data_IF_946146487271
#
_entry.id   IF_946146487271
#
_cell.length_a   1.000
_cell.length_b   1.000
_cell.length_c   1.000
_cell.angle_alpha   90.00
_cell.angle_beta   90.00
_cell.angle_gamma   90.00
#
_symmetry.space_group_name_H-M   'P 1'
#
loop_
_entity.id
_entity.type
_entity.pdbx_description
1 polymer ?
#
# COMPACT_ATOMS: atom_id res chain seq x y z
N UNK A 1 0.81 31.51 -13.31
CA UNK A 1 1.05 30.24 -12.67
C UNK A 1 2.23 29.65 -13.50
N UNK A 2 3.29 29.55 -12.88
CA UNK A 2 4.66 29.26 -13.61
C UNK A 2 4.89 27.85 -14.00
N UNK A 3 5.57 27.50 -14.69
CA UNK A 3 5.61 26.13 -15.83
C UNK A 3 5.96 25.14 -15.41
N UNK A 4 6.89 25.46 -13.79
CA UNK A 4 7.40 24.12 -12.94
C UNK A 4 6.20 23.82 -11.96
N UNK A 5 5.39 24.57 -11.68
CA UNK A 5 4.26 24.71 -11.37
C UNK A 5 2.84 23.87 -12.19
N UNK A 6 3.01 23.97 -13.33
CA UNK A 6 2.05 22.99 -14.17
C UNK A 6 2.89 21.88 -14.50
N UNK A 7 4.11 21.70 -14.62
CA UNK A 7 5.08 20.47 -14.65
C UNK A 7 4.73 19.37 -13.72
N UNK A 8 4.60 20.36 -12.41
CA UNK A 8 4.42 19.32 -11.25
C UNK A 8 2.78 18.80 -11.01
N UNK A 9 2.01 19.76 -11.22
CA UNK A 9 0.73 19.74 -11.44
C UNK A 9 0.15 18.35 -12.96
N UNK A 10 0.87 18.21 -13.84
CA UNK A 10 1.12 17.44 -14.87
C UNK A 10 1.25 16.37 -14.45
N UNK A 11 2.29 16.21 -13.51
CA UNK A 11 3.43 15.11 -13.06
C UNK A 11 2.37 14.43 -11.79
N UNK A 12 1.52 15.20 -11.45
CA UNK A 12 1.04 14.79 -10.21
C UNK A 12 -0.40 14.36 -10.45
N UNK A 13 -1.09 14.56 -11.78
CA UNK A 13 -2.19 14.30 -12.73
C UNK A 13 -2.04 13.32 -13.66
N UNK A 14 -0.30 12.80 -14.40
CA UNK A 14 -0.07 12.39 -14.93
C UNK A 14 0.37 11.06 -14.03
N UNK A 15 -0.40 10.23 -14.18
CA UNK A 15 -0.59 8.29 -13.77
C UNK A 15 0.97 7.71 -14.34
N UNK A 16 2.06 8.49 -14.59
CA UNK A 16 3.03 8.28 -14.92
C UNK A 16 3.29 6.59 -14.69
N UNK A 17 3.39 5.78 -15.00
CA UNK A 17 4.18 4.73 -14.75
C UNK A 17 5.67 4.58 -14.42
N UNK A 18 6.20 4.09 -13.43
CA UNK A 18 7.58 3.59 -14.22
C UNK A 18 7.78 2.21 -14.27
N UNK A 19 8.91 1.96 -14.83
CA UNK A 19 9.52 0.53 -15.49
C UNK A 19 10.50 -0.21 -14.62
N UNK A 20 10.06 -0.84 -13.53
CA UNK A 20 10.89 -1.92 -12.67
C UNK A 20 11.58 -3.43 -12.98
N UNK A 21 12.91 -2.93 -13.21
CA UNK A 21 13.75 -4.22 -13.57
C UNK A 21 13.35 -5.66 -12.80
N UNK A 22 13.60 -6.38 -12.82
CA UNK A 22 13.03 -7.74 -11.93
C UNK A 22 13.46 -8.92 -12.98
N UNK A 23 14.94 -9.05 -12.26
CA UNK A 23 15.76 -10.07 -13.22
C UNK A 23 16.21 -9.79 -14.30
N UNK A 24 15.68 -10.15 -15.73
CA UNK A 24 15.72 -10.20 -16.64
C UNK A 24 14.18 -9.09 -17.28
N UNK A 25 13.39 -8.93 -16.96
CA UNK A 25 12.23 -8.53 -17.29
C UNK A 25 11.98 -7.29 -16.59
N UNK A 26 11.48 -6.21 -17.43
CA UNK A 26 10.79 -5.11 -17.24
C UNK A 26 9.22 -5.12 -16.37
N UNK A 27 9.09 -4.59 -15.52
CA UNK A 27 7.79 -5.00 -15.59
C UNK A 27 7.18 -2.89 -15.27
N UNK A 28 5.65 -2.50 -15.89
CA UNK A 28 5.67 -1.47 -16.13
C UNK A 28 4.06 -1.48 -15.18
N UNK A 29 4.92 -0.60 -13.73
CA UNK A 29 3.89 -0.02 -12.55
C UNK A 29 3.52 0.59 -12.94
N UNK A 30 1.94 1.03 -12.06
CA UNK A 30 1.19 2.06 -12.65
C UNK A 30 0.95 2.71 -11.14
N UNK A 31 0.51 4.22 -11.04
CA UNK A 31 -0.10 4.09 -9.37
C UNK A 31 -1.47 3.71 -9.42
N UNK A 32 -1.04 3.17 -8.04
CA UNK A 32 -1.93 2.12 -7.18
C UNK A 32 -3.85 2.16 -7.41
N UNK A 33 -4.45 1.40 -7.74
CA UNK A 33 -5.72 1.99 -7.53
C UNK A 33 -6.48 1.34 -6.12
N UNK A 34 -6.96 1.80 -5.58
CA UNK A 34 -8.17 1.33 -4.17
C UNK A 34 -8.16 -0.34 -3.83
N UNK A 35 -8.27 -0.87 -4.84
CA UNK A 35 -8.12 -2.40 -4.71
C UNK A 35 -7.24 -2.97 -4.20
N UNK A 36 -6.13 -2.40 -5.26
CA UNK A 36 -4.82 -2.95 -4.83
C UNK A 36 -4.37 -2.43 -3.18
N UNK A 37 -4.73 -1.53 -3.13
CA UNK A 37 -4.57 -0.90 -1.64
C UNK A 37 -4.79 -1.68 -0.72
N UNK A 38 -6.44 -1.96 -0.65
CA UNK A 38 -7.60 -3.24 -0.04
C UNK A 38 -6.03 -4.54 0.16
N UNK A 39 -5.96 -5.13 -1.01
CA UNK A 39 -5.00 -6.02 -1.47
C UNK A 39 -3.91 -6.24 -0.39
N UNK A 40 -3.03 -5.15 -0.49
CA UNK A 40 -1.80 -5.17 0.11
C UNK A 40 -2.19 -4.71 1.61
N UNK A 41 -3.32 -4.05 2.26
CA UNK A 41 -3.68 -4.18 3.80
C UNK A 41 -3.78 -5.56 4.37
N UNK A 42 -4.67 -6.07 3.46
CA UNK A 42 -4.68 -8.02 3.97
C UNK A 42 -3.42 -8.44 4.23
N UNK A 43 -2.26 -8.42 3.12
CA UNK A 43 -1.07 -8.67 3.57
C UNK A 43 -0.25 -8.20 4.78
N UNK A 44 -0.47 -6.92 5.11
CA UNK A 44 0.31 -5.63 5.81
C UNK A 44 -0.16 -6.56 7.40
N UNK A 45 -1.78 -6.83 7.25
CA UNK A 45 -1.72 -7.59 8.47
C UNK A 45 -1.14 -8.23 9.08
N UNK A 46 -0.45 -8.87 8.20
CA UNK A 46 0.31 -10.58 8.78
C UNK A 46 1.86 -10.39 8.76
N UNK A 47 1.97 -8.96 8.38
CA UNK A 47 3.30 -8.78 9.12
C UNK A 47 3.73 -8.36 10.97
N UNK A 48 4.71 -9.30 11.06
CA UNK A 48 4.89 -9.55 12.68
C UNK A 48 5.77 -7.69 12.96
N UNK A 49 4.79 -6.87 13.77
CA UNK A 49 5.91 -6.05 14.02
C UNK A 49 6.97 -6.73 14.61
N UNK A 50 8.23 -5.52 14.38
CA UNK A 50 9.91 -5.58 14.37
C UNK A 50 9.93 -5.62 16.32
N UNK A 51 10.35 -6.25 16.64
CA UNK A 51 10.87 -6.51 18.23
C UNK A 51 12.21 -5.54 18.36
N UNK A 52 12.95 -5.35 17.78
CA UNK A 52 13.73 -4.26 18.20
C UNK A 52 13.64 -3.05 17.76
N UNK A 53 14.55 -1.95 18.36
CA UNK A 53 14.49 -0.50 18.27
C UNK A 53 15.98 -0.12 17.54
N UNK A 54 15.74 1.18 17.14
CA UNK A 54 16.59 1.68 15.66
C UNK A 54 17.90 1.81 16.87
N UNK A 55 18.95 1.25 16.28
CA UNK A 55 20.29 0.89 16.89
C UNK A 55 20.81 -0.20 17.33
N UNK A 56 19.85 -1.68 17.60
CA UNK A 56 20.52 -2.47 17.93
C UNK A 56 21.46 -3.52 17.47
N UNK A 57 22.65 -3.90 18.01
CA UNK A 57 23.42 -4.63 17.01
C UNK A 57 22.86 -6.06 17.12
N UNK A 58 21.80 -6.07 15.93
CA UNK A 58 21.71 -7.55 15.56
C UNK A 58 22.29 -8.60 14.59
N UNK A 59 22.59 -9.58 15.00
CA UNK A 59 23.06 -10.28 14.09
C UNK A 59 22.08 -10.69 12.69
N UNK A 60 22.56 -10.56 11.61
CA UNK A 60 21.93 -10.16 10.70
C UNK A 60 21.10 -11.99 9.99
N UNK A 61 21.88 -12.91 10.35
CA UNK A 61 20.92 -14.24 9.65
C UNK A 61 20.05 -14.61 10.72
N UNK A 62 20.19 -14.34 12.12
CA UNK A 62 19.05 -14.92 12.99
C UNK A 62 17.74 -14.05 12.54
N UNK A 63 17.85 -12.43 12.37
CA UNK A 63 16.94 -11.59 11.83
C UNK A 63 16.30 -11.76 10.39
N UNK A 64 17.17 -12.47 9.38
CA UNK A 64 17.06 -13.08 8.24
C UNK A 64 15.98 -13.97 8.52
N UNK A 65 16.00 -15.00 8.98
CA UNK A 65 15.31 -16.22 9.56
C UNK A 65 13.68 -15.57 10.35
N UNK A 66 14.21 -15.09 11.13
CA UNK A 66 12.58 -14.71 12.02
C UNK A 66 11.57 -13.61 10.89
N UNK A 67 11.97 -13.05 10.02
CA UNK A 67 11.48 -12.32 8.87
C UNK A 67 11.56 -13.24 7.61
N UNK A 68 11.91 -13.88 7.23
CA UNK A 68 11.48 -14.99 5.87
C UNK A 68 9.89 -14.77 5.65
N UNK A 69 9.30 -14.86 6.93
CA UNK A 69 7.55 -14.51 5.71
C UNK A 69 7.45 -13.35 5.42
N UNK A 70 8.29 -12.17 6.05
CA UNK A 70 8.05 -10.89 5.58
C UNK A 70 8.70 -10.59 4.34
N UNK A 71 9.50 -12.03 3.97
CA UNK A 71 10.55 -11.64 2.37
C UNK A 71 9.40 -11.77 1.66
N UNK A 72 8.87 -13.33 2.09
CA UNK A 72 7.77 -13.78 1.20
C UNK A 72 6.18 -12.94 0.68
N UNK A 73 6.10 -12.15 1.77
CA UNK A 73 4.79 -11.21 1.80
C UNK A 73 5.24 -9.90 1.02
N UNK A 74 6.43 -9.40 0.91
CA UNK A 74 7.54 -8.06 -0.40
C UNK A 74 6.76 -8.86 -1.45
N UNK A 75 7.20 -10.47 -1.62
CA UNK A 75 7.15 -10.63 -2.75
C UNK A 75 5.30 -10.44 -3.34
N UNK A 76 4.86 -10.58 -2.53
CA UNK A 76 3.33 -10.54 -2.97
C UNK A 76 2.66 -9.41 -3.22
N UNK A 77 3.13 -8.40 -2.33
CA UNK A 77 2.90 -7.04 -2.17
C UNK A 77 3.29 -6.15 -3.40
N UNK A 78 4.29 -6.69 -3.75
CA UNK A 78 5.30 -6.18 -5.48
C UNK A 78 4.33 -6.98 -6.44
N UNK A 79 4.06 -7.98 -6.05
CA UNK A 79 3.22 -8.51 -7.31
C UNK A 79 1.48 -7.97 -7.62
N UNK A 80 1.30 -7.77 -6.12
CA UNK A 80 -0.26 -7.08 -6.20
C UNK A 80 -0.13 -5.57 -6.86
N UNK A 81 1.32 -4.78 -6.49
CA UNK A 81 1.41 -3.63 -7.16
C UNK A 81 1.49 -3.51 -8.82
N UNK A 82 2.74 -4.44 -8.95
CA UNK A 82 2.93 -4.33 -10.67
C UNK A 82 2.03 -4.68 -11.32
N UNK A 83 0.68 -5.45 -11.42
CA UNK A 83 -0.11 -6.00 -11.78
C UNK A 83 -1.74 -5.84 -11.20
N UNK A 84 -2.45 -4.99 -11.99
CA UNK A 84 -3.94 -4.85 -11.44
C UNK A 84 -4.83 -6.40 -11.66
N UNK A 85 -4.59 -6.95 -13.13
CA UNK A 85 -5.15 -8.31 -13.36
C UNK A 85 -4.87 -9.69 -13.25
N UNK A 86 -5.76 -10.47 -11.86
CA UNK A 86 -5.25 -11.66 -11.59
C UNK A 86 -4.15 -12.90 -12.04
N UNK A 87 -5.01 -12.61 -13.69
CA UNK A 87 -3.84 -13.70 -14.16
C UNK A 87 -2.54 -13.51 -14.15
N UNK A 88 -2.04 -12.30 -15.07
CA UNK A 88 -1.02 -11.43 -15.11
C UNK A 88 -0.40 -12.00 -13.79
N UNK A 89 -0.72 -11.40 -12.56
CA UNK A 89 -0.29 -12.19 -10.92
C UNK A 89 0.11 -13.75 -11.09
N UNK A 90 -0.78 -14.37 -11.76
CA UNK A 90 -0.43 -15.59 -11.65
C UNK A 90 0.93 -16.04 -12.60
N UNK A 91 0.79 -15.70 -14.10
CA UNK A 91 1.33 -15.63 -15.05
C UNK A 91 3.04 -15.43 -14.06
N UNK A 92 3.52 -14.14 -13.79
CA UNK A 92 4.43 -13.63 -13.66
C UNK A 92 4.73 -14.04 -12.11
N UNK A 93 3.46 -14.17 -11.49
CA UNK A 93 4.39 -14.50 -10.05
C UNK A 93 5.27 -14.93 -9.10
N UNK A 94 5.38 -16.11 -10.11
CA UNK A 94 6.03 -17.54 -9.64
C UNK A 94 7.84 -16.62 -10.08
N UNK A 95 7.69 -15.95 -10.96
CA UNK A 95 8.97 -15.26 -12.01
C UNK A 95 9.49 -14.32 -10.77
N UNK A 96 8.62 -13.42 -10.51
CA UNK A 96 9.29 -12.25 -9.23
C UNK A 96 9.43 -12.75 -8.02
N UNK A 97 8.78 -13.68 -7.76
CA UNK A 97 9.16 -14.70 -6.24
C UNK A 97 10.59 -15.11 -6.23
N UNK A 98 11.01 -15.26 -7.12
CA UNK A 98 12.39 -15.93 -7.36
C UNK A 98 13.68 -14.86 -8.05
N UNK A 99 13.63 -13.82 -8.46
CA UNK A 99 13.70 -12.63 -9.03
C UNK A 99 13.67 -11.47 -8.32
N UNK A 100 12.81 -11.07 -7.44
CA UNK A 100 13.09 -9.94 -7.40
C UNK A 100 14.30 -9.72 -5.64
N UNK A 101 14.65 -8.69 -6.33
CA UNK A 101 15.50 -8.39 -4.70
C UNK A 101 15.04 -6.92 -4.21
N UNK A 102 16.30 -6.33 -3.53
CA UNK A 102 16.16 -5.34 -2.36
C UNK A 102 16.13 -4.12 -3.43
N UNK A 103 16.90 -3.80 -4.59
CA UNK A 103 17.02 -2.88 -5.53
C UNK A 103 15.65 -2.25 -6.09
N UNK A 104 15.14 -3.45 -6.53
CA UNK A 104 13.55 -3.73 -7.87
C UNK A 104 12.19 -3.28 -6.37
N UNK A 105 12.48 -4.03 -5.29
CA UNK A 105 11.16 -3.61 -4.41
C UNK A 105 11.60 -2.10 -3.97
N UNK A 106 13.14 -1.48 -3.28
CA UNK A 106 13.40 -0.08 -3.13
C UNK A 106 12.46 1.12 -4.06
N UNK A 107 13.08 0.42 -5.82
CA UNK A 107 12.64 1.24 -6.61
C UNK A 107 10.61 1.13 -6.33
N UNK A 108 10.31 0.29 -6.26
CA UNK A 108 8.64 0.07 -5.56
C UNK A 108 8.30 0.95 -4.92
N UNK A 109 8.88 1.18 -3.66
CA UNK A 109 8.24 1.87 -2.32
C UNK A 109 8.66 3.37 -2.71
N UNK A 110 9.83 3.47 -3.18
CA UNK A 110 10.37 5.09 -3.87
C UNK A 110 8.70 5.83 -5.05
N UNK A 111 8.51 4.63 -5.89
CA UNK A 111 7.71 4.91 -6.48
C UNK A 111 6.30 5.42 -6.06
N UNK A 112 5.76 4.47 -4.80
CA UNK A 112 4.13 3.96 -4.59
C UNK A 112 4.28 5.43 -3.21
N UNK A 113 5.15 5.74 -2.42
CA UNK A 113 5.58 6.86 -1.83
C UNK A 113 5.42 8.30 -2.46
N UNK A 114 5.97 8.36 -3.50
CA UNK A 114 5.71 9.36 -4.03
C UNK A 114 4.52 9.97 -5.33
N UNK A 115 3.52 8.48 -5.50
CA UNK A 115 2.73 8.81 -6.12
C UNK A 115 1.31 8.96 -4.74
N UNK A 116 1.76 8.64 -3.89
CA UNK A 116 0.02 8.55 -2.86
C UNK A 116 -0.31 9.88 -2.16
N UNK A 117 -0.99 10.31 -2.28
CA UNK A 117 -0.97 11.56 -1.14
C UNK A 117 -2.02 11.00 -0.07
N UNK A 118 -1.45 11.45 0.99
CA UNK A 118 -1.67 10.85 2.33
C UNK A 118 -2.52 11.74 2.78
N UNK A 119 -2.85 12.86 2.63
CA UNK A 119 -3.57 14.26 2.97
C UNK A 119 -4.86 13.60 2.48
N UNK A 120 -5.48 13.37 1.30
CA UNK A 120 -6.31 12.85 0.33
C UNK A 120 -6.90 11.42 0.85
N UNK A 121 -5.93 10.83 1.17
CA UNK A 121 -6.12 9.37 1.92
C UNK A 121 -7.13 9.49 3.32
N UNK A 122 -6.12 10.42 4.11
CA UNK A 122 -6.96 10.96 5.28
C UNK A 122 -8.08 11.41 5.35
N UNK A 123 -8.28 12.60 4.45
CA UNK A 123 -9.77 13.36 4.24
C UNK A 123 -10.89 12.21 4.15
N UNK A 124 -10.37 11.31 3.16
CA UNK A 124 -11.52 10.82 2.81
C UNK A 124 -12.04 9.84 3.63
N UNK A 125 -11.12 8.88 4.62
CA UNK A 125 -11.35 8.45 5.80
C UNK A 125 -12.18 9.40 6.49
N UNK A 126 -11.77 10.45 6.78
CA UNK A 126 -12.63 11.57 7.75
C UNK A 126 -13.85 11.78 7.06
N UNK A 127 -14.55 11.70 5.85
CA UNK A 127 -15.29 11.52 5.31
C UNK A 127 -16.05 10.76 5.50
N UNK A 128 -15.62 9.17 5.31
CA UNK A 128 -16.74 8.40 5.60
C UNK A 128 -16.45 8.27 7.13
N UNK A 129 -16.16 8.82 7.85
CA UNK A 129 -16.23 8.06 9.77
C UNK A 129 -17.32 8.84 9.76
N UNK A 130 -17.38 10.68 9.33
CA UNK A 130 -18.48 11.25 9.73
C UNK A 130 -19.97 10.77 8.80
N UNK A 131 -19.47 10.40 7.79
CA UNK A 131 -21.01 9.96 6.87
C UNK A 131 -21.65 8.63 7.78
N UNK A 132 -20.77 7.93 7.99
CA UNK A 132 -21.22 6.70 9.09
C UNK A 132 -21.73 7.14 10.46
N UNK A 133 -21.23 8.35 11.18
CA UNK A 133 -22.04 8.85 12.35
C UNK A 133 -23.37 9.35 11.78
N UNK A 134 -23.44 10.07 10.86
CA UNK A 134 -24.89 10.78 10.21
C UNK A 134 -25.90 9.90 9.68
N UNK A 135 -25.26 8.58 9.40
CA UNK A 135 -26.34 7.45 8.90
C UNK A 135 -26.82 7.01 10.30
N UNK A 136 -25.61 6.71 11.44
CA UNK A 136 -26.14 5.28 12.30
C UNK A 136 -27.58 6.14 13.13
N UNK A 137 -28.58 5.58 13.14
CA UNK A 137 -29.66 6.00 14.15
C UNK A 137 -29.82 6.25 15.29
N UNK A 138 -29.67 7.86 15.40
CA UNK A 138 -29.86 8.81 16.93
C UNK A 138 -30.88 7.89 17.36
N UNK A 139 -30.74 6.65 18.09
CA UNK A 139 -31.94 6.01 18.57
C UNK A 139 -32.10 6.46 20.42
N UNK A 140 -33.37 7.81 20.25
CA UNK A 140 -33.48 8.50 21.12
C UNK A 140 -33.90 7.07 22.35
N UNK A 141 -33.19 7.60 23.29
CA UNK A 141 -34.02 6.41 24.66
C UNK A 141 -35.00 6.62 24.85
N UNK A 142 -36.14 5.30 24.44
CA UNK A 142 -37.08 5.81 25.00
C UNK A 142 -37.35 5.33 26.11
N UNK A 143 -37.15 5.97 26.92
CA UNK A 143 -37.56 6.63 28.56
C UNK A 143 -37.69 7.90 29.02
N UNK A 144 -38.44 8.25 28.31
CA UNK A 144 -39.35 9.63 29.15
C UNK A 144 -40.90 9.10 28.63
N UNK A 145 -41.31 8.28 29.58
CA UNK A 145 -42.73 8.70 29.80
C UNK A 145 -42.85 10.30 30.64
N UNK A 146 -43.90 10.81 30.03
CA UNK A 146 -44.50 12.05 30.48
C UNK A 146 -45.10 11.30 31.76
N UNK A 147 -44.98 11.69 33.04
CA UNK A 147 -46.05 11.20 34.05
C UNK A 147 -47.50 12.29 34.38
N UNK A 148 -48.29 11.81 33.68
CA UNK A 148 -49.68 12.77 34.35
C UNK A 148 -50.17 11.80 34.92
#
# INVERSE_FOLDING_TARGET
MKTSDKEKVAKTLSEASVKIKVGMFRFKVKPLTFMQIYEMGVFGNSIKEPTWKEGDMMNIIPLLFEHSETARLMSEIFIVCAFRKKWARKVWGRYIRKHLDIMAFNELVKFISGSFNANFFLTSITFLTQTKIMTEPKTTPRGQQSEQ
#
